data_IF_482723626540
#
_entry.id   IF_482723626540
#
_cell.length_a   1.000
_cell.length_b   1.000
_cell.length_c   1.000
_cell.angle_alpha   90.00
_cell.angle_beta   90.00
_cell.angle_gamma   90.00
#
_symmetry.space_group_name_H-M   'P 1'
#
loop_
_entity.id
_entity.type
_entity.pdbx_description
1 polymer ?
#
# COMPACT_ATOMS: atom_id res chain seq x y z
N UNK A 1 0.51 -19.40 0.24
CA UNK A 1 0.89 -19.68 -1.44
C UNK A 1 1.99 -20.83 -1.46
N UNK A 2 3.24 -20.40 -0.61
CA UNK A 2 3.75 -21.94 -0.95
C UNK A 2 3.74 -23.34 -0.62
N UNK A 3 2.83 -23.63 0.41
CA UNK A 3 2.46 -24.51 0.49
C UNK A 3 0.93 -25.77 -0.45
N UNK A 4 0.75 -24.70 -1.47
CA UNK A 4 -0.02 -24.78 -2.80
C UNK A 4 0.22 -24.73 -3.93
N UNK A 5 2.14 -24.33 -3.65
CA UNK A 5 2.48 -24.79 -5.21
C UNK A 5 2.28 -23.44 -6.15
N UNK A 6 2.16 -22.14 -5.47
CA UNK A 6 1.58 -20.77 -6.09
C UNK A 6 3.77 -20.05 -5.97
N UNK A 7 3.44 -19.83 -7.37
CA UNK A 7 5.01 -19.15 -7.34
C UNK A 7 4.90 -17.75 -8.38
N UNK A 8 4.25 -17.08 -8.48
CA UNK A 8 3.79 -15.66 -8.72
C UNK A 8 2.99 -14.97 -7.93
N UNK A 9 3.02 -13.57 -7.32
CA UNK A 9 2.69 -12.66 -6.13
C UNK A 9 2.83 -11.34 -7.22
N UNK A 10 1.15 -11.40 -7.83
CA UNK A 10 0.44 -9.93 -7.98
C UNK A 10 0.66 -9.03 -6.61
N UNK A 11 1.12 -8.08 -7.37
CA UNK A 11 0.82 -6.95 -5.76
C UNK A 11 0.53 -5.83 -6.91
N UNK A 12 -1.12 -5.20 -6.51
CA UNK A 12 -1.59 -4.51 -6.74
C UNK A 12 -1.53 -3.44 -5.85
N UNK A 13 -0.32 -2.21 -6.17
CA UNK A 13 0.06 -1.04 -5.16
C UNK A 13 -0.23 0.13 -5.30
N UNK A 14 -0.71 0.27 -6.22
CA UNK A 14 -2.09 1.74 -6.63
C UNK A 14 -3.49 1.05 -6.56
N UNK A 15 -4.47 1.99 -6.40
CA UNK A 15 -5.67 2.03 -7.06
C UNK A 15 -6.10 4.00 -6.69
N UNK A 16 -7.38 3.85 -7.25
CA UNK A 16 -8.00 5.31 -7.38
C UNK A 16 -7.99 5.85 -5.89
N UNK A 17 -8.16 4.53 -4.63
CA UNK A 17 -7.99 4.59 -3.17
C UNK A 17 -6.76 5.00 -2.46
N UNK A 18 -5.68 4.71 -3.45
CA UNK A 18 -4.91 5.10 -2.73
C UNK A 18 -3.46 4.42 -3.08
N UNK A 19 -2.35 5.09 -2.55
CA UNK A 19 -0.91 4.69 -3.48
C UNK A 19 -0.12 4.40 -2.46
N UNK A 20 0.53 2.77 -2.39
CA UNK A 20 1.01 2.55 -1.30
C UNK A 20 2.18 2.22 -1.54
N UNK A 21 3.32 2.53 -2.53
CA UNK A 21 4.67 2.95 -2.59
C UNK A 21 5.34 3.93 -2.58
N UNK A 22 5.95 4.25 -1.66
CA UNK A 22 7.07 5.17 -1.22
C UNK A 22 7.87 5.33 -2.91
N UNK A 23 7.94 6.35 -3.94
CA UNK A 23 8.84 6.89 -4.73
C UNK A 23 9.80 8.34 -4.02
N UNK A 24 11.21 7.56 -4.52
CA UNK A 24 11.93 9.28 -4.07
C UNK A 24 11.57 10.17 -4.84
N UNK A 25 11.46 11.56 -4.49
CA UNK A 25 11.21 12.43 -5.16
C UNK A 25 9.65 13.09 -5.23
N UNK A 26 8.81 11.93 -5.05
CA UNK A 26 7.38 12.06 -4.77
C UNK A 26 6.39 11.84 -3.40
N UNK A 27 7.09 12.80 -2.31
CA UNK A 27 6.43 12.26 -1.03
C UNK A 27 5.07 12.64 -0.74
N UNK A 28 4.40 13.18 -1.76
CA UNK A 28 2.89 13.55 -1.49
C UNK A 28 1.89 12.54 -2.35
N UNK A 29 2.67 11.60 -2.96
CA UNK A 29 1.74 10.15 -3.10
C UNK A 29 1.86 9.71 -1.86
N UNK A 30 2.83 9.46 -1.13
CA UNK A 30 2.38 8.64 0.17
C UNK A 30 1.86 9.70 1.25
N UNK A 31 2.12 10.78 1.48
CA UNK A 31 1.89 11.67 2.37
C UNK A 31 0.19 11.83 2.28
N UNK A 32 -0.53 12.08 1.06
CA UNK A 32 -1.89 12.28 0.81
C UNK A 32 -2.51 11.04 0.60
N UNK A 33 -2.00 10.25 -0.69
CA UNK A 33 -2.95 9.60 -1.20
C UNK A 33 -3.22 8.19 -0.15
N UNK A 34 -2.06 8.01 0.68
CA UNK A 34 -2.38 6.84 1.57
C UNK A 34 -3.19 6.65 2.91
N UNK A 35 -4.06 8.00 2.79
CA UNK A 35 -4.21 8.30 4.26
C UNK A 35 -5.68 8.29 3.30
N UNK A 36 -7.07 7.42 4.26
CA UNK A 36 -8.10 7.78 3.92
C UNK A 36 -8.99 8.05 5.47
N UNK A 37 -10.16 9.46 5.37
CA UNK A 37 -10.84 9.79 6.44
C UNK A 37 -12.12 10.83 5.91
N UNK A 38 -12.40 11.36 7.06
CA UNK A 38 -13.40 12.06 6.75
C UNK A 38 -13.67 13.90 7.10
N UNK A 39 -12.39 14.01 7.44
CA UNK A 39 -12.42 15.52 8.88
C UNK A 39 -11.75 16.28 7.52
N UNK A 40 -12.35 17.53 8.18
CA UNK A 40 -12.81 18.56 7.92
C UNK A 40 -11.64 19.56 6.92
N UNK A 41 -10.61 19.09 6.79
CA UNK A 41 -9.26 19.77 5.62
C UNK A 41 -9.31 19.07 4.05
N UNK A 42 -9.70 19.57 3.60
CA UNK A 42 -9.94 19.23 2.36
C UNK A 42 -7.90 19.43 1.14
N UNK A 43 -7.01 18.28 1.40
CA UNK A 43 -6.10 18.38 0.56
C UNK A 43 -4.64 16.94 1.21
N UNK A 44 -5.52 16.59 2.62
CA UNK A 44 -4.79 16.11 3.49
C UNK A 44 -4.50 14.36 3.37
N UNK A 45 -5.68 13.89 2.55
CA UNK A 45 -5.98 12.68 2.12
C UNK A 45 -7.26 12.51 1.51
N UNK A 46 -7.50 10.91 0.97
CA UNK A 46 -8.54 10.64 0.53
C UNK A 46 -9.77 10.03 0.87
N UNK A 47 -10.88 10.59 0.26
CA UNK A 47 -12.37 10.54 0.65
C UNK A 47 -12.47 8.87 1.70
N UNK A 48 -12.91 8.33 2.61
CA UNK A 48 -12.86 6.94 2.79
C UNK A 48 -13.88 5.95 1.93
N UNK A 49 -13.19 4.56 1.59
CA UNK A 49 -13.40 3.60 1.07
C UNK A 49 -14.25 3.03 1.80
N UNK A 50 -14.44 1.77 1.29
CA UNK A 50 -14.40 0.08 2.09
C UNK A 50 -14.75 0.08 3.23
N UNK A 51 -15.27 0.82 4.26
CA UNK A 51 -15.71 1.22 5.30
C UNK A 51 -14.34 1.30 6.41
N UNK A 52 -13.69 1.89 5.56
CA UNK A 52 -12.43 2.86 6.35
C UNK A 52 -13.00 3.53 7.30
N UNK A 53 -14.12 4.36 7.55
CA UNK A 53 -14.49 5.19 8.85
C UNK A 53 -13.97 6.18 8.69
N UNK A 54 -14.66 6.92 9.97
CA UNK A 54 -14.26 8.62 9.55
C UNK A 54 -12.72 9.19 10.18
N UNK A 55 -11.91 8.12 11.10
CA UNK A 55 -10.74 8.86 11.79
C UNK A 55 -9.82 8.28 10.68
N UNK A 56 -8.89 9.93 10.01
CA UNK A 56 -7.71 9.06 9.44
C UNK A 56 -6.70 8.23 10.48
N UNK A 57 -5.87 7.36 9.70
CA UNK A 57 -4.97 6.75 10.63
C UNK A 57 -5.59 5.74 11.49
N UNK A 58 -6.78 5.47 11.33
CA UNK A 58 -7.86 4.42 12.22
C UNK A 58 -8.10 3.27 11.64
N UNK A 59 -7.33 1.94 11.43
CA UNK A 59 -7.85 0.78 10.87
C UNK A 59 -7.60 0.34 9.47
N UNK A 60 -6.74 -0.45 8.93
CA UNK A 60 -6.63 -1.19 7.40
C UNK A 60 -6.87 -0.58 6.24
N UNK A 61 -7.13 0.70 5.98
CA UNK A 61 -7.01 1.86 5.42
C UNK A 61 -6.00 2.58 4.78
N UNK A 62 -5.53 3.08 5.70
CA UNK A 62 -3.99 3.99 5.59
C UNK A 62 -3.06 3.26 6.22
N UNK A 63 -1.87 2.64 5.61
CA UNK A 63 -0.66 2.49 5.08
C UNK A 63 -0.28 2.02 3.76
N UNK A 64 0.97 2.23 3.91
CA UNK A 64 2.40 2.51 2.96
C UNK A 64 3.56 1.89 3.24
N UNK A 65 3.58 1.03 1.98
CA UNK A 65 5.06 0.56 1.55
C UNK A 65 6.20 1.15 1.96
N UNK A 66 6.68 1.75 2.96
CA UNK A 66 8.10 2.24 2.80
C UNK A 66 9.32 1.38 1.96
N UNK A 67 10.14 2.00 1.61
CA UNK A 67 11.23 0.80 0.86
C UNK A 67 11.94 -0.03 1.62
N UNK A 68 12.17 -0.14 2.37
CA UNK A 68 12.76 -0.90 3.31
C UNK A 68 11.90 -2.03 3.54
N UNK A 69 10.55 -1.73 3.84
CA UNK A 69 9.52 -2.87 3.72
C UNK A 69 9.58 -3.73 3.06
N UNK A 70 9.28 -3.09 1.77
CA UNK A 70 9.49 -3.64 0.33
C UNK A 70 10.48 -4.61 0.19
N UNK A 71 11.89 -4.15 0.17
CA UNK A 71 12.96 -5.09 -0.07
C UNK A 71 12.97 -6.02 0.62
N UNK A 72 12.59 -5.55 2.13
CA UNK A 72 12.19 -7.15 2.92
C UNK A 72 11.56 -8.33 2.57
N UNK A 73 10.17 -7.90 1.86
CA UNK A 73 8.96 -8.21 1.97
C UNK A 73 9.77 -8.65 0.31
N UNK A 74 10.37 -8.25 -0.51
CA UNK A 74 11.36 -8.62 -1.98
C UNK A 74 12.46 -9.97 -1.07
N UNK A 75 12.80 -10.01 -0.76
CA UNK A 75 13.91 -10.87 -0.07
C UNK A 75 13.25 -12.39 0.49
N UNK A 76 12.10 -11.93 1.00
CA UNK A 76 11.46 -12.86 1.82
C UNK A 76 10.85 -13.53 0.11
N UNK A 77 10.09 -13.39 -0.32
CA UNK A 77 10.01 -14.16 -1.92
C UNK A 77 10.42 -15.16 -2.77
N UNK A 78 11.77 -13.83 -2.58
CA UNK A 78 13.02 -14.66 -3.74
C UNK A 78 13.36 -15.57 -2.45
N UNK A 79 13.51 -15.54 -1.63
CA UNK A 79 14.27 -16.66 -0.80
C UNK A 79 12.64 -17.71 -0.94
N UNK A 80 12.23 -17.71 -1.31
CA UNK A 80 10.92 -18.79 -1.14
C UNK A 80 10.23 -19.34 -2.82
N UNK A 81 11.74 -18.73 -3.70
CA UNK A 81 11.55 -19.17 -5.12
C UNK A 81 9.88 -18.28 -5.47
N UNK A 82 9.39 -17.41 -5.12
CA UNK A 82 7.98 -16.41 -5.71
C UNK A 82 8.64 -15.21 -6.68
N UNK A 83 8.10 -15.30 -7.58
CA UNK A 83 8.45 -14.57 -8.70
C UNK A 83 7.53 -13.14 -8.61
N UNK A 84 7.82 -11.75 -8.40
CA UNK A 84 6.85 -10.55 -8.20
C UNK A 84 6.63 -9.75 -9.17
N UNK A 85 5.41 -9.24 -9.60
CA UNK A 85 4.84 -8.92 -10.45
C UNK A 85 4.03 -7.39 -9.78
N UNK A 86 4.71 -6.26 -9.60
CA UNK A 86 3.89 -5.04 -9.47
C UNK A 86 2.83 -4.59 -10.32
N UNK A 87 1.75 -4.22 -10.11
CA UNK A 87 1.04 -3.37 -11.37
C UNK A 87 0.57 -2.04 -10.31
#
# INVERSE_FOLDING_TARGET
MHYFKLNKFHLNITDDEGWRIEIPGLPELTDVSSKEGTLLMRGDHLNPAYGSGSKTNMLFGSRDLKRMNLLKLLNMLMKGILKLYPK
#
